data_IF_301653494576
#
_entry.id   IF_301653494576
#
_cell.length_a   1.000
_cell.length_b   1.000
_cell.length_c   1.000
_cell.angle_alpha   90.00
_cell.angle_beta   90.00
_cell.angle_gamma   90.00
#
_symmetry.space_group_name_H-M   'P 1'
#
loop_
_entity.id
_entity.type
_entity.pdbx_description
1 polymer ?
#
# COMPACT_ATOMS: atom_id res chain seq x y z
N UNK A 1 -17.16 -9.73 -3.48
CA UNK A 1 -18.91 -8.70 -3.02
C UNK A 1 -19.20 -7.57 -3.77
N UNK A 2 -20.70 -7.41 -3.68
CA UNK A 2 -21.31 -6.39 -4.73
C UNK A 2 -20.81 -5.05 -4.64
N UNK A 3 -21.04 -4.22 -5.45
CA UNK A 3 -20.68 -2.67 -5.13
C UNK A 3 -21.62 -2.31 -3.86
N UNK A 4 -20.77 -1.18 -3.22
CA UNK A 4 -21.36 -1.11 -1.66
C UNK A 4 -21.02 -2.07 -0.54
N UNK A 5 -20.54 -3.32 -1.08
CA UNK A 5 -19.91 -4.25 -0.01
C UNK A 5 -18.63 -4.04 0.96
N UNK A 6 -18.28 -2.39 1.20
CA UNK A 6 -17.61 -1.86 1.62
C UNK A 6 -16.11 -2.75 1.15
N UNK A 7 -16.03 -2.75 -0.03
CA UNK A 7 -14.30 -3.70 -0.25
C UNK A 7 -13.01 -2.30 -0.23
N UNK A 8 -14.19 -1.27 -1.14
CA UNK A 8 -12.80 -0.45 -1.59
C UNK A 8 -12.69 0.66 0.22
N UNK A 9 -13.29 0.80 1.14
CA UNK A 9 -13.27 1.16 2.67
C UNK A 9 -12.18 0.14 3.04
N UNK A 10 -12.36 -1.44 3.15
CA UNK A 10 -11.57 -2.41 3.73
C UNK A 10 -10.01 -1.99 3.10
N UNK A 11 -9.88 -2.38 1.92
CA UNK A 11 -8.52 -1.62 0.79
C UNK A 11 -8.11 -0.47 1.82
N UNK A 12 -8.81 0.28 1.57
CA UNK A 12 -8.32 2.11 2.33
C UNK A 12 -7.63 2.18 3.21
N UNK A 13 -8.61 0.87 4.44
CA UNK A 13 -8.38 0.68 5.90
C UNK A 13 -6.87 -0.12 5.80
N UNK A 14 -6.81 -1.07 5.03
CA UNK A 14 -5.61 -1.71 5.05
C UNK A 14 -4.68 -1.19 4.44
N UNK A 15 -4.46 0.00 3.86
CA UNK A 15 -3.58 0.89 3.36
C UNK A 15 -3.34 1.82 3.94
N UNK A 16 -3.99 2.28 4.96
CA UNK A 16 -3.91 3.07 5.81
C UNK A 16 -4.22 4.60 5.27
N UNK A 17 -4.99 4.62 4.00
CA UNK A 17 -5.42 5.69 3.43
C UNK A 17 -6.60 6.08 4.51
N UNK A 18 -7.39 5.81 5.38
CA UNK A 18 -8.66 5.85 6.44
C UNK A 18 -8.38 5.17 7.50
N UNK A 19 -8.47 5.39 8.56
CA UNK A 19 -8.12 5.19 9.86
C UNK A 19 -9.93 3.92 10.21
N UNK A 20 -10.00 2.92 10.63
CA UNK A 20 -11.06 2.34 11.02
C UNK A 20 -11.38 3.03 12.68
N UNK A 21 -12.58 2.71 12.91
CA UNK A 21 -12.91 3.40 13.74
C UNK A 21 -12.94 2.69 14.98
N UNK A 22 -13.03 1.15 14.99
CA UNK A 22 -12.66 0.24 16.45
C UNK A 22 -12.06 -0.79 15.71
N UNK A 23 -11.31 -1.48 16.43
CA UNK A 23 -10.25 -2.92 16.20
C UNK A 23 -9.15 -2.45 15.84
N UNK A 24 -8.36 -3.44 14.89
CA UNK A 24 -6.89 -3.46 15.05
C UNK A 24 -6.83 -4.37 13.00
N UNK A 25 -6.01 -3.67 12.44
CA UNK A 25 -5.87 -4.72 11.38
C UNK A 25 -4.47 -4.89 11.50
N UNK A 26 -3.57 -6.09 11.44
CA UNK A 26 -2.55 -6.52 11.34
C UNK A 26 -1.80 -7.02 9.86
N UNK A 27 -0.80 -6.66 8.86
CA UNK A 27 -0.04 -7.06 8.37
C UNK A 27 0.93 -7.70 8.62
N UNK A 28 0.95 -9.25 8.14
CA UNK A 28 2.10 -9.81 9.08
C UNK A 28 2.48 -9.55 10.73
N UNK A 29 1.38 -9.49 11.20
CA UNK A 29 1.67 -9.55 12.77
C UNK A 29 1.48 -7.58 12.87
N UNK A 30 2.04 -6.71 12.27
CA UNK A 30 2.55 -5.77 12.32
C UNK A 30 1.54 -4.74 12.47
N UNK A 31 0.78 -4.26 13.46
CA UNK A 31 -0.29 -3.16 13.25
C UNK A 31 -0.26 -1.76 12.37
N UNK A 32 -1.25 -1.60 11.66
CA UNK A 32 -1.13 -0.61 10.42
C UNK A 32 -1.15 0.79 10.94
N UNK A 33 -2.01 0.86 11.99
CA UNK A 33 -1.95 1.99 12.95
C UNK A 33 -0.87 2.29 13.86
N UNK A 34 -0.32 1.84 14.76
CA UNK A 34 0.97 2.04 15.78
C UNK A 34 2.21 2.06 14.90
N UNK A 35 2.54 1.20 13.57
CA UNK A 35 3.63 0.76 12.67
C UNK A 35 3.71 0.72 11.42
N UNK A 36 2.84 2.21 10.78
CA UNK A 36 2.69 2.18 9.60
C UNK A 36 3.52 1.75 8.77
N UNK A 37 4.17 1.82 8.63
CA UNK A 37 5.67 2.13 7.96
C UNK A 37 6.36 0.60 7.61
N UNK A 38 6.38 0.13 9.07
CA UNK A 38 6.71 -1.34 8.98
C UNK A 38 5.61 -2.34 8.24
N UNK A 39 4.22 -1.82 8.69
CA UNK A 39 3.27 -2.39 8.04
C UNK A 39 3.51 -2.71 6.30
N UNK A 40 3.27 -0.70 5.76
CA UNK A 40 3.32 -0.80 4.30
C UNK A 40 4.58 -1.42 3.68
N UNK A 41 6.00 -1.66 4.09
CA UNK A 41 6.85 -2.08 3.51
C UNK A 41 6.75 -3.80 3.27
N UNK A 42 5.71 -4.20 3.90
CA UNK A 42 5.14 -5.86 3.84
C UNK A 42 4.46 -5.87 2.71
N UNK A 43 3.60 -4.84 2.54
CA UNK A 43 2.75 -5.10 1.56
C UNK A 43 3.05 -4.03 -0.46
N UNK A 44 2.38 -4.57 -1.20
CA UNK A 44 1.97 -4.04 -2.42
C UNK A 44 0.50 -2.99 -2.62
N UNK A 45 0.43 -1.86 -2.90
CA UNK A 45 -1.29 -1.44 -3.38
C UNK A 45 -0.57 -0.99 -4.88
N UNK A 46 -2.01 -1.83 -5.65
CA UNK A 46 -2.05 -1.63 -6.89
C UNK A 46 -3.48 -0.72 -7.10
N UNK A 47 -3.62 0.41 -7.58
CA UNK A 47 -4.83 1.39 -7.81
C UNK A 47 -5.45 0.88 -9.12
N UNK A 48 -6.54 0.98 -8.90
CA UNK A 48 -7.96 0.61 -10.23
C UNK A 48 -7.04 1.89 -11.04
N UNK A 49 -7.18 3.04 -10.73
CA UNK A 49 -6.44 4.36 -11.81
C UNK A 49 -5.04 4.37 -12.05
N UNK A 50 -4.18 3.91 -13.02
CA UNK A 50 -2.97 3.60 -13.41
C UNK A 50 -2.62 5.17 -13.69
N UNK A 51 -3.34 6.51 -13.68
CA UNK A 51 -2.53 7.63 -14.12
C UNK A 51 -1.48 7.77 -12.84
N UNK A 52 -2.13 7.76 -11.76
CA UNK A 52 -0.77 8.32 -10.69
C UNK A 52 0.56 8.52 -11.00
N UNK A 53 0.84 7.53 -12.37
CA UNK A 53 2.83 7.44 -12.47
C UNK A 53 3.00 7.69 -13.47
N UNK A 54 2.15 8.24 -14.61
CA UNK A 54 2.04 8.93 -16.13
C UNK A 54 3.40 9.49 -16.02
N UNK A 55 4.02 10.13 -15.42
CA UNK A 55 4.99 11.06 -15.47
C UNK A 55 6.11 10.01 -15.91
N UNK A 56 6.28 9.58 -15.28
CA UNK A 56 7.72 8.38 -15.21
C UNK A 56 7.73 7.06 -16.15
N UNK A 57 8.44 6.74 -16.78
CA UNK A 57 9.11 5.89 -17.31
C UNK A 57 9.17 4.44 -16.32
N UNK A 58 8.90 3.58 -17.56
CA UNK A 58 9.03 2.33 -16.77
C UNK A 58 10.24 1.96 -15.43
N UNK A 59 11.24 2.28 -16.73
CA UNK A 59 12.31 2.05 -15.58
C UNK A 59 12.68 3.16 -14.14
N UNK A 60 12.08 4.83 -14.32
CA UNK A 60 11.90 5.29 -13.45
C UNK A 60 10.91 5.04 -12.20
N UNK A 61 9.90 4.28 -12.93
CA UNK A 61 8.76 3.84 -11.94
C UNK A 61 9.39 2.40 -10.82
N UNK A 62 9.96 1.93 -12.01
CA UNK A 62 10.47 0.58 -10.89
C UNK A 62 11.75 0.95 -10.04
N UNK A 63 12.36 1.68 -10.35
CA UNK A 63 13.67 2.26 -9.39
C UNK A 63 12.78 3.19 -8.92
N UNK A 64 12.00 3.73 -8.33
CA UNK A 64 11.20 5.22 -7.30
C UNK A 64 10.95 3.95 -6.60
N UNK A 65 9.79 2.77 -6.84
CA UNK A 65 9.44 1.78 -6.14
C UNK A 65 10.44 1.11 -5.38
N UNK A 66 11.57 0.62 -6.23
CA UNK A 66 12.90 -0.09 -5.19
C UNK A 66 13.40 0.51 -4.14
N UNK A 67 13.75 1.98 -4.36
CA UNK A 67 14.18 3.10 -3.18
C UNK A 67 13.29 2.89 -2.14
N UNK A 68 11.97 3.08 -2.30
CA UNK A 68 10.48 3.65 -1.49
C UNK A 68 10.65 1.97 -0.48
N UNK A 69 10.76 0.90 -1.51
CA UNK A 69 10.49 -0.25 -0.40
C UNK A 69 11.84 -1.12 -0.28
N UNK A 70 13.19 -0.07 0.28
CA UNK A 70 14.35 -0.41 0.39
C UNK A 70 15.24 -2.14 -0.16
N UNK A 71 14.29 -1.74 -1.42
CA UNK A 71 14.92 -3.55 -2.56
C UNK A 71 16.35 -3.20 -2.31
N UNK A 72 17.52 -4.18 -2.64
CA UNK A 72 19.04 -3.85 -2.29
C UNK A 72 19.15 -4.09 -3.87
N UNK A 73 20.11 -2.87 -4.45
CA UNK A 73 20.59 -2.80 -5.71
C UNK A 73 20.97 -4.32 -6.00
N UNK A 74 21.18 -4.83 -6.92
CA UNK A 74 21.84 -5.80 -7.62
C UNK A 74 23.29 -5.51 -7.43
N UNK A 75 24.16 -6.72 -7.04
CA UNK A 75 25.50 -6.64 -7.14
C UNK A 75 26.35 -6.91 -8.38
#
# INVERSE_FOLDING_TARGET
GPNGAGKTTLIKMITGIIHADQGNILVDGTNIRTNPIEAKLKIGFVPDDPNMFLRLKGLEYLNFMADMYDVPKAG
#
